data_IF_920179375461
#
_entry.id   IF_920179375461
#
_cell.length_a   1.000
_cell.length_b   1.000
_cell.length_c   1.000
_cell.angle_alpha   90.00
_cell.angle_beta   90.00
_cell.angle_gamma   90.00
#
_symmetry.space_group_name_H-M   'P 1'
#
loop_
_entity.id
_entity.type
_entity.pdbx_description
1 polymer ?
#
# COMPACT_ATOMS: atom_id res chain seq x y z
N UNK A 1 5.00 22.82 8.21
CA UNK A 1 3.41 22.28 7.38
C UNK A 1 3.39 21.27 7.24
N UNK A 2 2.78 20.44 7.18
CA UNK A 2 2.26 19.25 7.55
C UNK A 2 1.99 18.84 5.97
N UNK A 3 2.95 17.86 5.68
CA UNK A 3 2.31 17.15 4.39
C UNK A 3 1.67 15.49 4.37
N UNK A 4 0.73 15.11 3.61
CA UNK A 4 0.41 13.59 4.22
C UNK A 4 0.50 12.53 2.58
N UNK A 5 1.53 11.58 2.61
CA UNK A 5 1.18 10.74 1.61
C UNK A 5 0.27 9.03 1.73
N UNK A 6 -0.73 9.35 0.65
CA UNK A 6 -1.16 8.70 1.00
C UNK A 6 -0.87 7.18 0.06
N UNK A 7 -1.09 5.81 0.46
CA UNK A 7 -1.04 4.49 -0.31
C UNK A 7 -1.03 4.76 -1.62
N UNK A 8 -0.39 4.51 -2.88
CA UNK A 8 -0.22 4.98 -4.13
C UNK A 8 -1.67 4.45 -4.74
N UNK A 9 -1.84 4.92 -5.78
CA UNK A 9 -3.62 4.91 -6.37
C UNK A 9 -3.49 3.66 -6.73
N UNK A 10 -2.33 3.14 -8.13
CA UNK A 10 -2.25 2.22 -8.82
C UNK A 10 -1.89 1.02 -7.33
N UNK A 11 -1.69 1.15 -6.29
CA UNK A 11 -2.02 -0.02 -5.83
C UNK A 11 -3.21 -0.39 -4.99
N UNK A 12 -3.36 0.83 -4.80
CA UNK A 12 -4.64 0.39 -4.15
C UNK A 12 -5.93 -0.04 -5.06
N UNK A 13 -5.71 0.57 -6.60
CA UNK A 13 -6.97 -0.27 -8.10
C UNK A 13 -6.54 -1.59 -8.01
N UNK A 14 -5.42 -1.71 -8.54
CA UNK A 14 -5.17 -3.06 -8.62
C UNK A 14 -5.35 -3.78 -7.79
N UNK A 15 -5.17 -3.91 -6.33
CA UNK A 15 -5.55 -4.63 -5.15
C UNK A 15 -7.45 -4.98 -5.88
N UNK A 16 -8.30 -3.60 -5.63
CA UNK A 16 -9.62 -3.64 -5.89
C UNK A 16 -9.93 -4.45 -6.51
N UNK A 17 -9.15 -4.13 -8.13
CA UNK A 17 -9.63 -4.42 -9.68
C UNK A 17 -9.90 -5.97 -9.25
N UNK A 18 -8.36 -6.44 -8.85
CA UNK A 18 -8.01 -7.75 -8.47
C UNK A 18 -9.60 -8.47 -8.13
N UNK A 19 -9.26 -7.85 -6.92
CA UNK A 19 -10.67 -8.73 -5.73
C UNK A 19 -11.45 -8.69 -6.35
N UNK A 20 -12.30 -7.57 -6.51
CA UNK A 20 -13.44 -7.45 -7.73
C UNK A 20 -13.44 -8.47 -8.47
N UNK A 21 -12.46 -9.02 -9.19
CA UNK A 21 -12.51 -9.41 -10.61
C UNK A 21 -12.87 -11.29 -10.21
N UNK A 22 -12.11 -11.54 -8.74
CA UNK A 22 -12.43 -12.81 -8.38
C UNK A 22 -13.35 -13.11 -7.58
N UNK A 23 -14.25 -12.01 -7.09
CA UNK A 23 -15.31 -12.12 -6.52
C UNK A 23 -16.76 -11.61 -6.30
N UNK A 24 -16.98 -10.94 -7.57
CA UNK A 24 -18.09 -10.67 -8.73
C UNK A 24 -18.94 -11.92 -8.39
N UNK A 25 -18.32 -12.91 -8.96
CA UNK A 25 -19.44 -13.88 -9.87
C UNK A 25 -19.73 -15.01 -8.96
N UNK A 26 -19.25 -14.51 -7.34
CA UNK A 26 -19.40 -15.56 -6.32
C UNK A 26 -21.01 -15.24 -5.79
N UNK A 27 -21.83 -13.97 -5.47
CA UNK A 27 -23.19 -14.34 -5.23
C UNK A 27 -24.17 -14.55 -6.24
N UNK A 28 -23.49 -14.50 -7.47
CA UNK A 28 -24.36 -14.74 -9.09
C UNK A 28 -24.43 -15.88 -8.84
N UNK A 29 -23.56 -17.66 -8.87
CA UNK A 29 -23.09 -18.43 -8.51
C UNK A 29 -23.70 -19.73 -7.19
N UNK A 30 -23.72 -18.73 -6.15
CA UNK A 30 -23.98 -19.11 -4.93
C UNK A 30 -25.36 -19.80 -5.26
N UNK A 31 -25.82 -21.11 -4.53
CA UNK A 31 -26.79 -21.76 -4.33
C UNK A 31 -27.79 -20.42 -3.00
N UNK A 32 -29.19 -20.55 -3.35
CA UNK A 32 -29.72 -19.72 -2.33
C UNK A 32 -29.54 -19.31 -0.79
N UNK A 33 -29.28 -20.48 -0.67
CA UNK A 33 -28.88 -20.53 1.09
C UNK A 33 -27.64 -19.61 0.69
N UNK A 34 -26.70 -20.08 0.05
CA UNK A 34 -25.62 -18.82 0.73
C UNK A 34 -25.28 -17.72 -0.17
N UNK A 35 -26.23 -16.81 -0.62
CA UNK A 35 -26.27 -15.89 -1.33
C UNK A 35 -26.22 -15.06 -0.71
N UNK A 36 -26.99 -14.95 1.01
CA UNK A 36 -26.20 -14.29 1.73
C UNK A 36 -25.54 -13.75 2.30
N UNK A 37 -24.50 -15.14 3.13
CA UNK A 37 -22.62 -15.31 2.96
C UNK A 37 -22.48 -14.57 1.80
N UNK A 38 -22.63 -14.86 1.16
CA UNK A 38 -21.54 -14.48 0.01
C UNK A 38 -21.50 -13.62 -0.35
N UNK A 39 -22.82 -12.55 -0.50
CA UNK A 39 -22.83 -10.78 -0.40
C UNK A 39 -21.91 -10.56 0.93
N UNK A 40 -22.13 -11.07 2.07
CA UNK A 40 -21.70 -10.61 3.07
C UNK A 40 -20.17 -10.92 3.44
N UNK A 41 -19.41 -11.60 2.89
CA UNK A 41 -18.20 -12.00 2.56
C UNK A 41 -17.70 -11.48 1.85
N UNK A 42 -18.28 -10.99 0.49
CA UNK A 42 -17.95 -10.01 -0.41
C UNK A 42 -17.62 -8.17 0.20
N UNK A 43 -18.80 -8.08 0.43
CA UNK A 43 -18.56 -6.57 1.50
C UNK A 43 -17.57 -6.43 2.81
N UNK A 44 -17.33 -7.73 3.50
CA UNK A 44 -16.32 -7.35 4.42
C UNK A 44 -14.94 -7.09 3.78
N UNK A 45 -14.41 -8.34 2.80
CA UNK A 45 -13.51 -8.02 2.37
C UNK A 45 -13.24 -7.25 1.46
N UNK A 46 -14.13 -6.32 0.67
CA UNK A 46 -13.49 -5.00 -0.25
C UNK A 46 -13.49 -4.06 1.15
N UNK A 47 -14.25 -4.25 1.93
CA UNK A 47 -13.88 -3.24 3.39
C UNK A 47 -12.78 -3.60 3.98
N UNK A 48 -12.25 -4.52 3.85
CA UNK A 48 -10.86 -5.03 4.40
C UNK A 48 -9.92 -4.57 3.25
N UNK A 49 -9.76 -4.60 2.56
CA UNK A 49 -8.69 -3.98 1.09
C UNK A 49 -9.26 -2.62 1.33
N UNK A 50 -10.03 -2.04 1.32
CA UNK A 50 -10.10 -0.70 1.22
C UNK A 50 -9.62 -0.11 2.65
N UNK A 51 -9.38 -0.39 3.43
CA UNK A 51 -9.21 -0.08 5.04
C UNK A 51 -6.78 -0.82 4.97
N UNK A 52 -6.78 -1.44 4.89
CA UNK A 52 -5.39 -1.73 4.20
C UNK A 52 -4.63 -0.91 3.67
N UNK A 53 -5.30 -0.47 2.55
CA UNK A 53 -4.91 0.63 1.84
C UNK A 53 -4.88 2.08 2.23
N UNK A 54 -5.33 2.35 3.01
CA UNK A 54 -5.93 3.58 3.68
C UNK A 54 -4.71 4.26 4.48
N UNK A 55 -4.00 3.61 4.82
CA UNK A 55 -2.29 3.88 5.34
C UNK A 55 -1.88 5.05 5.01
N UNK A 56 -1.30 5.69 5.91
CA UNK A 56 -0.53 7.07 4.95
C UNK A 56 1.06 7.45 6.24
N UNK A 57 1.55 8.00 5.44
CA UNK A 57 2.70 9.10 5.87
C UNK A 57 2.67 10.48 6.19
N UNK A 58 3.04 10.80 7.50
CA UNK A 58 2.85 12.46 7.70
C UNK A 58 4.39 12.80 7.66
N UNK A 59 4.39 13.99 7.25
CA UNK A 59 6.01 14.85 7.55
C UNK A 59 5.59 16.13 7.61
N UNK A 60 5.97 16.60 9.07
CA UNK A 60 6.22 17.87 9.81
C UNK A 60 7.83 18.28 9.17
N UNK A 61 7.73 19.97 9.77
CA UNK A 61 9.17 20.05 10.26
C UNK A 61 10.21 19.90 11.30
N UNK A 62 9.82 18.62 12.02
CA UNK A 62 10.19 18.28 12.81
C UNK A 62 10.34 16.76 12.78
N UNK A 63 9.72 16.11 12.24
CA UNK A 63 9.53 14.84 12.46
C UNK A 63 8.53 13.81 11.10
N UNK A 64 8.94 12.68 11.44
CA UNK A 64 8.21 11.84 9.96
C UNK A 64 7.15 10.51 10.89
N UNK A 65 5.76 10.31 10.34
CA UNK A 65 4.91 9.70 10.96
C UNK A 65 4.30 8.72 10.49
N UNK A 66 4.14 7.34 10.66
CA UNK A 66 3.60 6.33 10.15
C UNK A 66 2.58 6.58 10.62
N UNK A 67 1.41 6.66 10.09
CA UNK A 67 -0.19 6.09 10.44
C UNK A 67 -0.58 4.65 9.95
N UNK A 68 -0.94 3.94 10.64
CA UNK A 68 -2.00 2.59 10.02
C UNK A 68 -3.16 2.73 10.31
N UNK A 69 -4.22 2.28 9.35
CA UNK A 69 -5.33 2.25 9.54
C UNK A 69 -5.52 1.13 10.46
N UNK A 70 -7.46 1.16 11.15
CA UNK A 70 -7.83 0.44 12.00
C UNK A 70 -7.31 -0.85 11.90
N UNK A 71 -7.54 -1.59 10.69
CA UNK A 71 -7.63 -2.87 9.77
C UNK A 71 -6.19 -3.42 10.07
N UNK A 72 -5.42 -1.98 9.72
CA UNK A 72 -3.76 -2.54 9.78
C UNK A 72 -2.92 -2.60 11.19
N UNK A 73 -3.79 -2.01 11.76
CA UNK A 73 -3.65 -1.99 13.33
C UNK A 73 -3.71 -3.59 13.92
N UNK A 74 -5.18 -3.97 13.38
CA UNK A 74 -5.77 -5.66 13.83
C UNK A 74 -4.47 -6.57 13.44
N UNK A 75 -4.11 -6.01 12.31
CA UNK A 75 -2.96 -7.51 11.22
C UNK A 75 -1.56 -7.13 11.94
N UNK A 76 -1.46 -6.07 13.04
CA UNK A 76 -0.04 -5.81 14.17
C UNK A 76 0.85 -4.71 12.87
N UNK A 77 0.20 -4.42 12.05
CA UNK A 77 1.12 -2.77 11.89
C UNK A 77 1.34 -1.55 12.59
N UNK A 78 2.23 -1.41 13.47
CA UNK A 78 2.72 -0.57 14.70
C UNK A 78 2.40 1.18 14.12
N UNK A 79 2.14 2.32 14.33
CA UNK A 79 1.95 3.62 14.38
C UNK A 79 3.46 4.02 14.69
N UNK A 80 4.66 4.95 14.03
CA UNK A 80 5.62 5.05 14.52
C UNK A 80 5.75 6.24 14.15
N UNK A 81 7.09 6.75 14.69
CA UNK A 81 6.79 8.33 15.10
C UNK A 81 8.36 8.65 15.16
N UNK A 82 9.51 9.52 14.53
CA UNK A 82 10.51 9.59 14.44
C UNK A 82 11.09 11.45 14.04
N UNK A 83 11.69 11.73 14.56
CA UNK A 83 12.31 12.67 14.71
C UNK A 83 13.44 12.43 13.44
N UNK A 84 13.49 14.00 12.81
CA UNK A 84 14.60 13.84 11.81
C UNK A 84 16.04 13.75 11.85
N UNK A 85 15.85 14.38 13.52
CA UNK A 85 17.96 14.21 14.05
C UNK A 85 18.15 13.24 14.16
N UNK A 86 16.74 11.85 14.88
CA UNK A 86 17.38 10.65 15.25
C UNK A 86 17.57 9.89 14.19
N UNK A 87 17.14 10.03 12.87
CA UNK A 87 17.48 9.00 11.62
C UNK A 87 19.28 9.39 11.08
N UNK A 88 20.30 8.02 11.53
CA UNK A 88 21.51 8.08 11.11
C UNK A 88 21.75 7.82 9.95
N UNK A 89 20.64 6.68 9.58
CA UNK A 89 20.67 6.28 7.71
C UNK A 89 20.02 5.73 7.47
N UNK A 90 19.94 5.45 6.27
CA UNK A 90 19.02 4.32 5.48
C UNK A 90 19.26 3.36 5.01
N UNK A 91 18.77 1.99 5.41
CA UNK A 91 19.64 0.49 5.33
C UNK A 91 19.25 0.24 4.38
N UNK A 92 19.33 -0.50 3.14
CA UNK A 92 19.02 -0.81 1.98
C UNK A 92 19.18 -2.77 2.22
N UNK A 93 17.84 -3.83 2.72
CA UNK A 93 18.02 -4.76 2.40
C UNK A 93 17.61 -5.79 1.60
N UNK A 94 18.14 -6.34 0.72
CA UNK A 94 17.70 -7.38 -0.46
C UNK A 94 16.26 -8.28 0.13
N UNK A 95 14.94 -8.14 -0.63
CA UNK A 95 14.13 -8.97 -0.91
C UNK A 95 14.56 -10.62 -1.54
N UNK A 96 13.92 -12.08 -1.66
CA UNK A 96 13.82 -13.00 -1.94
C UNK A 96 13.40 -12.48 -3.70
N UNK A 97 12.92 -11.37 -4.06
CA UNK A 97 12.33 -11.11 -5.49
C UNK A 97 13.59 -10.33 -6.34
N UNK A 98 14.22 -10.03 -5.68
CA UNK A 98 15.30 -9.57 -5.96
C UNK A 98 15.28 -7.68 -5.73
N UNK A 99 13.87 -7.48 -4.90
CA UNK A 99 13.80 -5.87 -5.00
C UNK A 99 15.03 -5.54 -3.62
N UNK A 100 14.95 -4.06 -3.36
CA UNK A 100 15.32 -3.52 -2.20
C UNK A 100 14.43 -2.95 -1.93
N UNK A 101 14.07 -3.50 -0.43
CA UNK A 101 13.37 -2.60 0.68
C UNK A 101 14.24 -1.72 2.09
N UNK A 102 13.89 -0.68 2.38
CA UNK A 102 14.47 0.34 2.84
C UNK A 102 14.15 0.46 4.37
N UNK A 103 15.18 0.64 5.22
CA UNK A 103 14.88 1.13 6.97
C UNK A 103 15.65 2.18 7.14
N UNK A 104 14.66 3.38 7.54
CA UNK A 104 15.45 4.20 8.96
C UNK A 104 15.96 3.70 10.12
N UNK A 105 17.44 3.74 9.63
CA UNK A 105 17.87 3.76 10.91
C UNK A 105 18.30 4.59 12.13
N UNK A 106 17.94 4.56 13.03
CA UNK A 106 18.08 5.62 14.43
C UNK A 106 19.56 5.62 14.81
N UNK A 107 19.46 6.57 15.71
CA UNK A 107 21.16 6.55 16.30
C UNK A 107 20.90 5.78 17.71
N UNK A 108 19.76 5.11 17.94
CA UNK A 108 19.27 4.13 19.37
C UNK A 108 19.44 3.08 18.79
N UNK A 109 19.71 2.64 17.59
CA UNK A 109 19.50 1.29 16.70
C UNK A 109 18.17 0.75 16.34
N UNK A 110 17.31 1.22 16.07
CA UNK A 110 15.66 1.61 15.64
C UNK A 110 15.62 1.17 15.18
N UNK A 111 14.69 0.42 14.05
CA UNK A 111 14.96 0.15 12.81
C UNK A 111 13.38 0.94 11.72
N UNK A 112 12.83 1.55 11.22
CA UNK A 112 11.47 1.86 10.70
C UNK A 112 11.25 1.88 9.04
N UNK A 113 10.46 0.58 9.02
CA UNK A 113 10.42 0.62 7.25
C UNK A 113 10.02 2.32 6.77
N UNK A 114 10.91 1.70 5.84
CA UNK A 114 10.70 3.23 4.44
C UNK A 114 9.26 2.88 3.96
N UNK A 115 8.12 3.88 3.70
CA UNK A 115 6.86 3.63 3.21
C UNK A 115 7.40 3.82 1.70
N UNK A 116 7.41 2.63 0.83
CA UNK A 116 8.23 2.97 -0.77
C UNK A 116 6.48 2.74 -1.34
N UNK A 117 5.35 2.72 -1.09
CA UNK A 117 4.33 2.85 -1.53
C UNK A 117 3.07 3.51 -1.84
N UNK A 118 4.14 5.24 -1.14
CA UNK A 118 3.21 6.48 -1.44
C UNK A 118 3.39 7.05 -2.63
N UNK A 119 1.81 8.02 -2.56
CA UNK A 119 2.13 8.86 -3.70
C UNK A 119 3.06 9.79 -3.45
N UNK A 120 3.35 10.44 -4.54
CA UNK A 120 4.81 11.54 -4.78
C UNK A 120 5.74 11.04 -4.45
N UNK A 121 6.09 9.78 -4.31
CA UNK A 121 7.37 9.33 -3.22
C UNK A 121 8.51 10.27 -3.57
N UNK A 122 8.87 10.55 -4.96
CA UNK A 122 10.15 11.06 -4.99
C UNK A 122 9.97 12.81 -3.94
N UNK A 123 9.09 13.35 -4.29
CA UNK A 123 8.67 14.58 -3.58
C UNK A 123 8.92 13.68 -1.76
N UNK A 124 8.40 12.82 -1.41
CA UNK A 124 8.47 12.59 0.04
C UNK A 124 10.05 12.13 0.28
N UNK A 125 10.98 11.51 -0.82
CA UNK A 125 12.26 11.18 -0.63
C UNK A 125 13.04 12.70 -0.56
N UNK A 126 13.15 13.58 -1.19
CA UNK A 126 13.35 14.99 -1.26
C UNK A 126 13.25 15.59 0.29
N UNK A 127 11.79 15.81 0.73
CA UNK A 127 12.11 15.79 2.39
C UNK A 127 12.38 15.14 2.80
N UNK A 128 12.54 14.20 2.75
CA UNK A 128 13.42 12.73 4.05
C UNK A 128 15.49 13.32 3.81
N UNK A 129 15.67 13.61 2.29
CA UNK A 129 17.05 14.48 2.24
C UNK A 129 17.04 15.96 2.59
N UNK A 130 16.11 16.36 2.66
CA UNK A 130 16.54 17.82 2.95
C UNK A 130 16.45 17.89 4.75
N UNK A 131 15.43 16.94 5.26
CA UNK A 131 15.84 17.34 6.68
C UNK A 131 16.79 16.58 7.35
N UNK A 132 17.26 15.47 6.74
CA UNK A 132 18.61 14.79 7.34
C UNK A 132 19.81 14.46 6.56
N UNK A 133 20.00 14.96 5.46
CA UNK A 133 20.83 15.36 4.84
C UNK A 133 21.18 13.66 3.75
N UNK A 134 20.47 12.64 3.97
CA UNK A 134 21.20 11.45 3.51
C UNK A 134 20.83 11.38 1.98
N UNK A 135 21.79 10.46 1.32
CA UNK A 135 21.42 10.44 -0.14
C UNK A 135 20.33 9.45 -0.44
N UNK A 136 19.49 9.88 -1.20
CA UNK A 136 18.06 9.36 -1.85
C UNK A 136 18.54 8.58 -3.12
N UNK A 137 19.65 8.58 -3.56
CA UNK A 137 19.85 8.68 -5.41
C UNK A 137 19.45 6.86 -5.83
N UNK A 138 19.58 5.70 -4.44
CA UNK A 138 19.82 4.68 -4.55
C UNK A 138 18.20 4.17 -4.39
N UNK A 139 17.25 5.22 -3.53
CA UNK A 139 16.06 4.26 -3.12
C UNK A 139 14.87 4.47 -4.22
N UNK A 140 14.53 3.38 -4.06
CA UNK A 140 13.55 3.56 -5.40
C UNK A 140 12.01 2.82 -4.78
N UNK A 141 10.91 2.73 -5.57
CA UNK A 141 9.60 1.58 -5.68
C UNK A 141 10.15 0.77 -5.35
N UNK A 142 9.05 0.05 -4.43
CA UNK A 142 9.58 -1.80 -4.12
C UNK A 142 9.45 -2.55 -5.36
N UNK A 143 8.44 -1.98 -6.24
CA UNK A 143 8.04 -2.31 -7.42
C UNK A 143 7.63 -1.66 -8.41
N UNK A 144 7.96 -2.35 -9.55
CA UNK A 144 7.66 -0.97 -11.06
C UNK A 144 6.15 -0.51 -11.00
N UNK A 145 5.99 0.65 -11.18
CA UNK A 145 4.50 1.24 -11.66
C UNK A 145 3.70 0.47 -12.77
N UNK A 146 4.45 0.06 -13.79
CA UNK A 146 3.67 -0.52 -14.55
C UNK A 146 3.03 -2.06 -14.32
N UNK A 147 3.50 -2.40 -13.27
CA UNK A 147 3.43 -3.90 -12.61
C UNK A 147 1.90 -3.84 -12.25
N UNK A 148 1.72 -2.79 -11.56
CA UNK A 148 0.13 -2.20 -10.77
C UNK A 148 -1.29 -2.22 -12.15
N UNK A 149 -0.22 -1.07 -13.11
CA UNK A 149 -1.17 -0.70 -14.08
C UNK A 149 -1.55 -2.34 -15.04
N UNK A 150 -0.26 -3.25 -15.03
CA UNK A 150 -0.67 -4.24 -15.64
C UNK A 150 -1.82 -5.25 -15.05
N UNK A 151 -1.92 -4.98 -13.89
CA UNK A 151 -2.72 -6.25 -12.57
C UNK A 151 -4.06 -5.13 -12.86
N UNK A 152 -3.98 -4.39 -12.56
CA UNK A 152 -5.23 -3.34 -12.97
C UNK A 152 -6.15 -3.86 -14.19
N UNK A 153 -5.47 -3.68 -15.67
CA UNK A 153 -5.47 -3.92 -16.81
C UNK A 153 -5.96 -5.23 -16.60
N UNK A 154 -5.63 -6.56 -16.48
CA UNK A 154 -5.60 -7.49 -16.60
C UNK A 154 -7.23 -7.91 -15.85
N UNK A 155 -7.08 -7.36 -14.56
CA UNK A 155 -8.38 -7.44 -13.77
C UNK A 155 -9.70 -6.85 -14.75
N UNK A 156 -9.43 -6.08 -15.31
CA UNK A 156 -10.79 -4.99 -15.88
C UNK A 156 -11.22 -6.10 -16.92
N UNK A 157 -10.46 -6.55 -17.47
CA UNK A 157 -10.61 -7.75 -19.04
C UNK A 157 -11.38 -8.48 -18.17
N UNK A 158 -11.02 -9.50 -17.06
CA UNK A 158 -11.62 -10.45 -16.46
C UNK A 158 -13.07 -10.24 -16.22
N UNK A 159 -13.37 -8.82 -15.76
CA UNK A 159 -14.51 -8.33 -15.04
C UNK A 159 -15.14 -8.14 -15.89
N UNK A 160 -15.06 -7.27 -17.43
CA UNK A 160 -15.51 -7.64 -18.82
C UNK A 160 -16.19 -8.78 -19.42
N UNK A 161 -15.02 -9.81 -19.38
CA UNK A 161 -15.31 -11.32 -19.47
C UNK A 161 -16.55 -11.97 -18.84
N UNK A 162 -16.71 -11.58 -17.51
CA UNK A 162 -17.46 -12.10 -16.72
C UNK A 162 -18.68 -11.21 -16.93
N UNK A 163 -19.05 -10.11 -16.94
CA UNK A 163 -19.97 -9.97 -17.28
C UNK A 163 -20.58 -9.96 -19.08
N UNK A 164 -20.06 -10.23 -19.85
CA UNK A 164 -20.30 -10.69 -20.97
C UNK A 164 -21.33 -12.32 -20.94
N UNK A 165 -20.00 -13.25 -20.52
CA UNK A 165 -20.73 -14.35 -20.20
C UNK A 165 -21.85 -14.59 -19.05
N UNK A 166 -22.38 -13.90 -18.32
CA UNK A 166 -23.42 -13.21 -17.62
C UNK A 166 -24.86 -12.96 -18.18
N UNK A 167 -24.27 -12.53 -19.57
CA UNK A 167 -25.41 -11.54 -20.49
C UNK A 167 -25.49 -12.09 -21.92
N UNK A 168 -24.67 -13.13 -22.25
CA UNK A 168 -25.05 -13.96 -23.09
C UNK A 168 -25.87 -15.14 -22.52
#
# INVERSE_FOLDING_TARGET
MIEKFKTLFFVKSSLISLYLALTIPLPFISIEKLKIPSITIFALGLNLIINITSDYVETCSNKISYKSSFISKFLGKKNWEISWKDIKLIKSLPTSQGSKVYYFNTHRGENFLVPQRVEKFEKFLLIVSSNTGIDINEISYISPLWTYKLLTLLSIMMIAGEIFAFLS
#
